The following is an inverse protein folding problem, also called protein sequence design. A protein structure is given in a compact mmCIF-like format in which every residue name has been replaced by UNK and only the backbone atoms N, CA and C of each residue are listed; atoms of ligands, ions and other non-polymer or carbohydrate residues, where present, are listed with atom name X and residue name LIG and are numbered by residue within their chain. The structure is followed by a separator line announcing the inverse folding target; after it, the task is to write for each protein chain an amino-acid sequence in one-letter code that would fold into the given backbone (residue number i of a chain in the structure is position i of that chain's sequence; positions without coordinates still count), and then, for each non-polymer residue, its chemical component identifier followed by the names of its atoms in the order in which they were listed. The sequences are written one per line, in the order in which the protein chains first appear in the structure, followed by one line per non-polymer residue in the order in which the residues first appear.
data_IF_343742369034
#
_entry.id   IF_343742369034
#
_cell.length_a   1.000
_cell.length_b   1.000
_cell.length_c   1.000
_cell.angle_alpha   90.00
_cell.angle_beta   90.00
_cell.angle_gamma   90.00
#
_symmetry.space_group_name_H-M   'P 1'
#
loop_
_entity.id
_entity.type
_entity.pdbx_description
1 polymer ?
#
# COMPACT_ATOMS: atom_id res chain seq x y z
N UNK A 1 -1.41 -9.05 -18.39
CA UNK A 1 -0.90 -8.71 -16.97
C UNK A 1 -1.55 -8.79 -15.96
N UNK A 2 -0.81 -9.68 -15.36
CA UNK A 2 -0.70 -9.80 -14.02
C UNK A 2 -0.69 -8.89 -12.66
N UNK A 3 -0.02 -7.42 -12.69
CA UNK A 3 0.04 -6.31 -11.87
C UNK A 3 -1.44 -5.85 -11.63
N UNK A 4 -2.08 -5.62 -13.10
CA UNK A 4 -3.68 -4.74 -13.29
C UNK A 4 -4.80 -5.56 -12.09
N UNK A 5 -4.43 -6.62 -11.57
CA UNK A 5 -4.92 -7.40 -10.82
C UNK A 5 -5.14 -6.92 -9.39
N UNK A 6 -3.73 -6.65 -9.07
CA UNK A 6 -2.87 -6.16 -7.72
C UNK A 6 -3.14 -4.71 -7.97
N UNK A 7 -3.59 -4.07 -8.70
CA UNK A 7 -3.51 -2.71 -8.88
C UNK A 7 -5.21 -1.94 -8.80
N UNK A 8 -5.92 -3.09 -9.26
CA UNK A 8 -7.61 -3.13 -8.87
C UNK A 8 -7.68 -3.19 -7.76
N UNK A 9 -7.47 -4.08 -6.53
CA UNK A 9 -7.54 -4.55 -5.56
C UNK A 9 -7.02 -3.26 -4.81
N UNK A 10 -5.85 -3.42 -4.89
CA UNK A 10 -5.11 -1.97 -3.98
C UNK A 10 -5.91 -0.84 -4.49
N UNK A 11 -6.67 -0.59 -5.59
CA UNK A 11 -7.04 0.84 -5.32
C UNK A 11 -9.03 0.75 -4.98
N UNK A 12 -9.22 -0.20 -4.91
CA UNK A 12 -10.45 -0.54 -4.42
C UNK A 12 -10.24 -0.35 -2.79
N UNK A 13 -8.89 -0.78 -1.95
CA UNK A 13 -8.79 0.08 -1.15
C UNK A 13 -8.28 0.76 -0.75
N UNK A 14 -7.68 1.65 -0.98
CA UNK A 14 -7.25 2.91 -1.35
C UNK A 14 -8.49 3.85 -1.10
N UNK A 15 -9.77 3.66 -1.95
CA UNK A 15 -11.11 3.78 -2.11
C UNK A 15 -11.54 4.29 -0.51
N UNK A 16 -11.86 2.50 -0.01
CA UNK A 16 -12.28 2.46 1.39
C UNK A 16 -11.50 3.06 2.24
N UNK A 17 -9.93 3.15 2.23
CA UNK A 17 -9.83 4.10 3.88
C UNK A 17 -10.02 5.52 3.11
N UNK A 18 -10.36 6.13 2.00
CA UNK A 18 -10.68 7.65 1.74
C UNK A 18 -11.94 7.57 1.91
N UNK A 19 -12.58 6.56 2.27
CA UNK A 19 -14.31 6.72 2.43
C UNK A 19 -14.51 7.18 3.81
N UNK A 20 -13.23 6.38 4.81
CA UNK A 20 -13.60 5.86 6.03
C UNK A 20 -13.07 7.28 7.04
N UNK A 21 -11.70 8.03 6.29
CA UNK A 21 -11.56 9.63 6.37
C UNK A 21 -12.84 10.57 5.85
N UNK A 22 -13.70 10.17 4.98
CA UNK A 22 -14.64 11.61 4.67
C UNK A 22 -15.98 10.69 5.91
N UNK A 23 -16.08 10.04 6.14
CA UNK A 23 -17.28 9.10 7.12
C UNK A 23 -16.62 10.66 8.71
N UNK A 24 -15.42 9.87 8.74
CA UNK A 24 -15.07 10.22 10.45
C UNK A 24 -15.02 12.27 10.41
N UNK A 25 -14.56 12.50 8.82
CA UNK A 25 -14.67 14.13 8.85
C UNK A 25 -16.48 15.21 8.78
N UNK A 26 -17.41 13.98 8.31
CA UNK A 26 -18.31 14.58 8.30
C UNK A 26 -19.53 14.13 9.79
N UNK A 27 -18.71 12.98 10.77
CA UNK A 27 -19.16 12.51 11.79
C UNK A 27 -18.65 14.14 13.05
N UNK A 28 -17.23 14.52 12.81
CA UNK A 28 -17.00 15.42 13.71
C UNK A 28 -16.93 16.90 13.45
N UNK A 29 -18.12 17.27 11.74
CA UNK A 29 -18.03 18.61 11.36
C UNK A 29 -16.69 19.10 11.07
N UNK A 30 -15.42 18.80 10.85
CA UNK A 30 -14.18 19.10 11.02
C UNK A 30 -14.17 19.05 9.55
N UNK A 31 -13.85 20.88 8.89
CA UNK A 31 -13.62 21.16 7.68
C UNK A 31 -11.93 21.10 7.17
N UNK A 32 -11.40 21.87 7.61
CA UNK A 32 -9.83 21.61 7.82
C UNK A 32 -8.88 21.42 9.45
N UNK A 33 -7.70 20.55 8.80
CA UNK A 33 -6.95 19.71 9.71
C UNK A 33 -7.77 18.42 10.25
N UNK A 34 -7.25 18.34 11.69
CA UNK A 34 -7.75 17.03 12.41
C UNK A 34 -8.44 17.42 13.35
N UNK A 35 -8.77 18.66 13.34
CA UNK A 35 -9.79 19.05 14.55
C UNK A 35 -9.22 18.34 15.86
N UNK A 36 -8.21 18.55 16.55
CA UNK A 36 -7.69 17.04 17.69
C UNK A 36 -8.30 16.20 17.75
N UNK A 37 -9.01 15.55 16.63
CA UNK A 37 -9.95 14.03 17.07
C UNK A 37 -8.60 13.16 16.59
N UNK A 38 -8.32 12.27 17.50
CA UNK A 38 -7.20 10.95 17.53
C UNK A 38 -7.88 9.97 16.12
N UNK A 39 -8.98 10.08 16.08
CA UNK A 39 -9.86 8.86 15.08
C UNK A 39 -9.81 9.46 13.53
N UNK A 40 -9.59 10.74 13.44
CA UNK A 40 -9.44 11.51 12.05
C UNK A 40 -7.91 11.29 11.83
N UNK A 41 -7.53 11.32 12.64
CA UNK A 41 -5.67 11.44 12.55
C UNK A 41 -5.21 10.17 12.22
N UNK A 42 -5.86 9.05 13.23
CA UNK A 42 -5.47 7.71 13.05
C UNK A 42 -6.21 7.32 11.06
N UNK A 43 -6.83 8.08 11.04
CA UNK A 43 -7.79 7.10 9.50
C UNK A 43 -7.26 7.93 8.17
N UNK A 44 -6.89 9.11 8.36
CA UNK A 44 -5.74 10.16 7.66
C UNK A 44 -4.14 9.15 7.35
N UNK A 45 -4.03 8.81 8.41
CA UNK A 45 -2.57 8.13 8.70
C UNK A 45 -2.75 7.26 7.58
N UNK A 46 -3.48 6.00 7.88
CA UNK A 46 -3.93 4.91 7.23
C UNK A 46 -3.85 5.45 5.59
N UNK A 47 -4.56 6.15 5.23
CA UNK A 47 -4.99 6.64 3.78
C UNK A 47 -3.96 7.36 3.16
N UNK A 48 -2.79 8.22 3.57
CA UNK A 48 -1.53 8.99 3.64
C UNK A 48 -0.45 7.83 3.31
N UNK A 49 -0.58 7.03 4.34
CA UNK A 49 0.27 5.97 4.10
C UNK A 49 0.12 4.77 2.72
N UNK A 50 -1.56 4.57 2.72
CA UNK A 50 -1.81 3.84 1.48
C UNK A 50 -1.49 4.56 0.19
N UNK A 51 -1.34 5.47 0.17
CA UNK A 51 -1.04 6.57 -1.33
C UNK A 51 0.58 6.82 -1.50
N UNK A 52 0.90 6.73 -0.70
CA UNK A 52 2.52 7.01 -0.08
C UNK A 52 2.80 6.15 -1.26
N UNK A 53 2.58 4.58 -0.54
CA UNK A 53 3.10 3.42 -0.91
C UNK A 53 2.94 2.58 -2.06
N UNK A 54 1.51 2.53 -2.16
CA UNK A 54 0.79 1.48 -3.04
C UNK A 54 1.46 1.66 -4.19
N UNK A 55 1.12 3.02 -4.87
CA UNK A 55 1.27 3.69 -6.26
C UNK A 55 2.90 2.98 -6.49
N UNK A 56 3.94 4.00 -5.88
CA UNK A 56 5.14 3.24 -5.93
C UNK A 56 5.51 1.80 -6.38
N UNK A 57 4.80 1.02 -5.17
CA UNK A 57 5.26 -0.40 -5.57
C UNK A 57 4.86 -0.98 -6.57
N UNK A 58 3.33 -0.60 -7.06
CA UNK A 58 2.45 -0.99 -8.28
C UNK A 58 3.83 -0.62 -9.55
N UNK A 59 3.83 0.61 -9.39
CA UNK A 59 4.68 1.44 -10.64
C UNK A 59 6.20 0.26 -10.51
N UNK A 60 6.72 -0.30 -9.91
CA UNK A 60 8.19 -1.05 -9.59
C UNK A 60 7.45 -2.82 -10.00
N UNK A 61 6.31 -3.12 -9.43
CA UNK A 61 5.84 -3.92 -10.18
C UNK A 61 5.54 -4.33 -11.86
N UNK A 62 4.82 -2.99 -12.07
CA UNK A 62 4.40 -3.61 -13.56
C UNK A 62 5.91 -3.49 -14.14
N UNK A 63 7.11 -2.75 -13.68
CA UNK A 63 7.96 -2.38 -14.75
C UNK A 63 8.66 -3.90 -14.45
N UNK A 64 8.71 -4.48 -13.58
CA UNK A 64 9.19 -5.65 -13.23
C UNK A 64 8.75 -6.62 -14.16
N UNK A 65 6.99 -6.65 -13.83
CA UNK A 65 6.59 -7.58 -14.99
C UNK A 65 7.03 -7.27 -16.26
N UNK A 66 7.27 -6.15 -17.21
CA UNK A 66 7.47 -5.87 -18.65
C UNK A 66 8.85 -6.30 -18.59
N UNK A 67 9.37 -6.00 -17.64
CA UNK A 67 11.21 -6.35 -18.11
C UNK A 67 11.44 -7.90 -17.67
N UNK A 68 9.83 -8.86 -17.84
CA UNK A 68 10.05 -10.00 -18.12
C UNK A 68 10.71 -11.26 -16.36
N UNK A 69 10.11 -10.09 -15.44
CA UNK A 69 10.05 -10.78 -13.75
C UNK A 69 9.17 -12.21 -14.03
N UNK A 70 9.85 -13.15 -13.46
CA UNK A 70 8.61 -14.67 -13.63
C UNK A 70 7.66 -14.41 -12.89
N UNK A 71 5.95 -15.05 -14.07
CA UNK A 71 5.10 -14.94 -13.11
C UNK A 71 4.83 -15.52 -11.87
N UNK A 72 5.44 -16.38 -11.43
CA UNK A 72 5.33 -16.89 -10.25
C UNK A 72 5.49 -15.50 -9.12
N UNK A 73 6.97 -15.08 -9.52
CA UNK A 73 7.45 -13.52 -8.71
C UNK A 73 6.65 -12.39 -8.68
N UNK A 74 6.00 -12.52 -9.62
CA UNK A 74 5.13 -11.44 -9.71
C UNK A 74 3.80 -11.08 -8.53
N UNK A 75 3.39 -12.75 -8.78
CA UNK A 75 2.46 -13.24 -7.95
C UNK A 75 2.39 -12.97 -6.41
N UNK A 76 3.49 -13.50 -6.01
CA UNK A 76 4.63 -13.54 -4.94
C UNK A 76 4.37 -12.59 -4.11
N UNK A 77 4.97 -11.12 -4.89
CA UNK A 77 4.90 -9.84 -4.50
C UNK A 77 3.89 -8.99 -4.66
N UNK A 78 3.03 -9.36 -5.42
CA UNK A 78 1.75 -8.56 -5.53
C UNK A 78 0.68 -9.30 -4.32
N UNK A 79 0.69 -10.37 -3.74
CA UNK A 79 0.16 -11.22 -2.93
C UNK A 79 0.74 -10.26 -1.71
N UNK A 80 1.84 -10.44 -1.18
CA UNK A 80 2.29 -9.90 -0.38
C UNK A 80 2.12 -8.43 -0.20
N UNK A 81 2.19 -7.69 -0.92
CA UNK A 81 1.62 -6.31 -0.69
C UNK A 81 0.35 -6.13 -0.58
N UNK A 82 -0.37 -6.72 -1.09
CA UNK A 82 -2.27 -6.54 -0.67
C UNK A 82 -2.24 -6.93 0.89
N UNK A 83 -1.64 -8.34 1.06
CA UNK A 83 -1.90 -9.03 2.78
C UNK A 83 -1.21 -7.87 3.64
N UNK A 84 0.29 -7.28 3.24
CA UNK A 84 0.83 -6.40 4.19
C UNK A 84 -0.17 -4.75 4.53
N UNK A 85 -1.10 -4.60 3.57
CA UNK A 85 -1.58 -3.42 2.96
C UNK A 85 -2.87 -3.89 4.04
N UNK A 86 -3.30 -4.72 3.46
CA UNK A 86 -4.88 -5.28 4.52
C UNK A 86 -4.85 -5.15 6.03
N UNK A 87 -3.22 -5.90 6.12
CA UNK A 87 -2.71 -6.38 8.01
C UNK A 87 -2.49 -4.82 8.69
N UNK A 88 -1.72 -3.84 7.88
CA UNK A 88 -1.55 -2.55 8.20
C UNK A 88 -2.52 -1.58 8.09
N UNK A 89 -3.38 -1.17 7.66
CA UNK A 89 -4.60 -0.85 7.80
C UNK A 89 -5.48 -1.52 8.52
N UNK A 90 -5.93 -2.43 8.57
CA UNK A 90 -6.66 -3.16 9.80
C UNK A 90 -6.19 -2.59 11.25
N UNK A 91 -4.44 -2.91 11.64
CA UNK A 91 -3.99 -2.91 12.76
C UNK A 91 -4.01 -1.53 13.06
N UNK A 92 -3.99 -0.44 12.08
CA UNK A 92 -3.92 1.28 12.41
C UNK A 92 -5.14 1.03 13.06
N UNK A 93 -6.66 0.43 12.23
CA UNK A 93 -7.65 1.21 12.69
C UNK A 93 -8.40 0.33 14.30
N UNK A 94 -7.94 -0.51 14.42
CA UNK A 94 -7.79 -1.01 15.67
C UNK A 94 -6.95 -1.30 16.90
N UNK A 95 -6.10 0.13 16.67
CA UNK A 95 -4.82 0.17 17.56
C UNK A 95 -4.30 -0.58 17.78
N UNK A 96 -3.53 -1.72 17.18
CA UNK A 96 -3.00 -2.87 17.17
C UNK A 96 -1.38 -2.89 17.23
N UNK A 97 -0.48 -2.57 17.63
CA UNK A 97 0.58 -2.10 17.45
C UNK A 97 1.86 -3.36 16.64
N UNK A 98 1.74 -4.34 17.48
CA UNK A 98 2.19 -5.33 16.30
C UNK A 98 1.71 -5.22 14.99
N UNK A 99 0.66 -5.52 14.17
CA UNK A 99 -0.01 -5.54 13.46
C UNK A 99 0.47 -4.56 12.29
N UNK A 100 0.42 -3.25 12.93
CA UNK A 100 1.30 -2.09 12.15
C UNK A 100 2.39 -2.18 11.61
N UNK A 101 3.16 -2.80 12.35
CA UNK A 101 5.14 -2.82 12.46
C UNK A 101 5.13 -4.08 11.26
N UNK A 102 4.48 -5.05 11.23
CA UNK A 102 4.59 -6.30 10.38
C UNK A 102 4.54 -5.96 8.90
N UNK A 103 2.83 -5.28 9.09
CA UNK A 103 2.59 -4.91 7.58
C UNK A 103 3.34 -4.07 7.15
N UNK A 104 3.83 -2.47 8.05
CA UNK A 104 4.73 -1.72 6.69
C UNK A 104 6.37 -2.33 6.45
N UNK A 105 6.91 -3.70 7.47
CA UNK A 105 7.64 -4.10 6.85
C UNK A 105 8.13 -5.23 6.09
N UNK A 106 6.71 -5.52 5.75
CA UNK A 106 6.27 -6.26 4.36
C UNK A 106 6.11 -5.39 3.55
N UNK A 107 5.69 -4.02 3.63
CA UNK A 107 5.72 -3.57 2.42
C UNK A 107 6.54 -2.87 1.71
N UNK A 108 8.13 -2.41 2.66
CA UNK A 108 9.54 -1.83 2.73
C UNK A 108 10.22 -2.86 2.33
N UNK A 109 9.95 -4.25 2.73
CA UNK A 109 10.73 -5.29 2.09
C UNK A 109 10.21 -5.67 0.78
N UNK A 110 8.96 -5.74 0.48
CA UNK A 110 8.56 -5.45 -1.12
C UNK A 110 9.22 -4.49 -2.11
N UNK A 111 9.05 -2.72 -1.26
CA UNK A 111 9.38 -2.19 -2.36
C UNK A 111 11.28 -2.19 -2.57
N UNK A 112 11.74 -2.93 -1.81
CA UNK A 112 13.38 -3.11 -1.90
C UNK A 112 13.24 -3.76 -3.03
N UNK A 113 12.96 -5.24 -2.15
CA UNK A 113 13.34 -6.35 -3.72
C UNK A 113 12.70 -5.68 -5.29
N UNK A 114 11.90 -5.07 -4.89
CA UNK A 114 11.01 -5.00 -6.60
C UNK A 114 12.07 -3.51 -7.50
N UNK A 115 12.73 -2.61 -6.45
CA UNK A 115 13.93 -1.64 -6.33
C UNK A 115 15.08 -2.56 -7.18
N UNK A 116 15.82 -3.55 -6.15
CA UNK A 116 16.98 -4.41 -6.56
C UNK A 116 16.79 -4.92 -7.84
N UNK A 117 15.57 -5.82 -8.08
CA UNK A 117 15.26 -6.30 -9.54
C UNK A 117 15.28 -5.75 -10.35
N UNK A 118 14.51 -4.38 -10.66
CA UNK A 118 14.58 -3.37 -11.58
C UNK A 118 15.86 -2.67 -11.52
N UNK A 119 16.63 -2.50 -11.28
CA UNK A 119 18.13 -2.20 -10.74
C UNK A 119 19.01 -3.63 -11.85
N UNK A 120 18.64 -4.47 -11.36
CA UNK A 120 19.47 -5.33 -12.05
C UNK A 120 19.03 -6.01 -13.39
N UNK A 121 17.75 -5.89 -13.69
CA UNK A 121 17.21 -5.59 -14.47
C UNK A 121 18.18 -4.43 -15.81
N UNK A 122 17.40 -3.77 -15.47
CA UNK A 122 18.18 -2.55 -16.18
C UNK A 122 19.43 -2.38 -16.81
N UNK A 123 20.74 -2.95 -15.60
CA UNK A 123 21.88 -3.22 -15.90
C UNK A 123 21.97 -4.85 -17.02
N UNK A 124 21.25 -5.39 -16.74
CA UNK A 124 21.51 -7.07 -17.59
C UNK A 124 21.14 -7.12 -19.37
N UNK A 125 19.70 -5.95 -18.90
CA UNK A 125 19.41 -5.74 -20.53
C UNK A 125 19.86 -4.27 -21.28
N UNK A 126 20.68 -3.77 -20.93
CA UNK A 126 21.36 -2.54 -21.33
C UNK A 126 22.75 -2.78 -22.01
#
# INVERSE_FOLDING_TARGET
MITSLYAAILAVWICYLSIQVIKLRRKHQVSHSDGEIEELSVARGAHSNATEYIPITLLLLILAEMNGLSLWAVHLLGVSLVVGRCMHGYALLNKKMKGRVVGMLTTYAVIVVLAVVNLVQAFCHS
#
